data_IF_165117826290
#
_entry.id   IF_165117826290
#
_cell.length_a   1.000
_cell.length_b   1.000
_cell.length_c   1.000
_cell.angle_alpha   90.00
_cell.angle_beta   90.00
_cell.angle_gamma   90.00
#
_symmetry.space_group_name_H-M   'P 1'
#
loop_
_entity.id
_entity.type
_entity.pdbx_description
1 polymer ?
#
# COMPACT_ATOMS: atom_id res chain seq x y z
N UNK A 1 27.38 38.16 30.34
CA UNK A 1 27.59 36.97 30.35
C UNK A 1 26.13 36.26 31.51
N UNK A 2 25.53 35.46 31.00
CA UNK A 2 23.93 35.92 31.39
C UNK A 2 23.46 34.51 32.06
N UNK A 3 22.94 34.06 33.48
CA UNK A 3 22.81 33.05 34.20
C UNK A 3 22.35 32.78 33.84
N UNK A 4 21.63 31.24 33.06
CA UNK A 4 20.33 31.13 32.61
C UNK A 4 19.94 29.95 33.50
N UNK A 5 18.49 30.21 33.98
CA UNK A 5 17.89 29.51 35.39
C UNK A 5 17.22 28.12 34.70
N UNK A 6 17.41 27.60 35.41
CA UNK A 6 16.83 25.70 35.34
C UNK A 6 15.00 26.12 34.70
N UNK A 7 14.37 27.14 35.38
CA UNK A 7 13.17 27.45 35.27
C UNK A 7 12.96 27.83 33.07
N UNK A 8 13.72 28.54 32.99
CA UNK A 8 13.88 29.15 31.56
C UNK A 8 14.53 28.09 30.57
N UNK A 9 15.21 27.15 31.31
CA UNK A 9 15.99 26.16 30.27
C UNK A 9 14.56 25.02 29.92
N UNK A 10 13.54 24.36 31.55
CA UNK A 10 12.64 23.95 31.30
C UNK A 10 11.62 24.53 30.26
N UNK A 11 11.19 25.67 30.70
CA UNK A 11 10.07 26.25 29.92
C UNK A 11 10.57 26.21 28.44
N UNK A 12 11.91 26.49 27.93
CA UNK A 12 12.25 26.05 26.35
C UNK A 12 12.38 24.94 25.86
N UNK A 13 12.64 23.45 27.04
CA UNK A 13 12.79 22.30 26.75
C UNK A 13 11.18 21.89 26.57
N UNK A 14 10.06 22.44 27.01
CA UNK A 14 8.62 21.80 26.73
C UNK A 14 7.97 22.56 25.76
N UNK A 15 8.73 23.73 25.08
CA UNK A 15 8.01 24.41 24.13
C UNK A 15 8.57 23.43 23.26
N UNK A 16 10.00 23.49 22.98
CA UNK A 16 11.00 22.71 21.99
C UNK A 16 10.34 20.89 21.63
N UNK A 17 9.25 20.35 22.74
CA UNK A 17 8.97 19.44 23.01
C UNK A 17 7.29 18.92 22.32
N UNK A 18 6.48 20.46 22.17
CA UNK A 18 5.35 20.31 22.30
C UNK A 18 5.09 20.77 20.52
N UNK A 19 6.32 22.04 20.29
CA UNK A 19 6.48 22.25 19.15
C UNK A 19 7.16 20.56 18.06
N UNK A 20 8.01 19.86 18.51
CA UNK A 20 7.89 18.72 17.83
C UNK A 20 6.96 17.88 18.11
N UNK A 21 6.22 17.43 18.77
CA UNK A 21 4.19 16.97 18.44
C UNK A 21 3.76 17.53 17.52
N UNK A 22 3.59 18.96 17.48
CA UNK A 22 2.95 19.53 16.18
C UNK A 22 3.38 19.02 15.10
N UNK A 23 4.62 19.40 14.91
CA UNK A 23 5.43 19.08 13.65
C UNK A 23 5.14 17.68 13.21
N UNK A 24 5.03 16.59 14.12
CA UNK A 24 5.02 14.81 13.75
C UNK A 24 3.23 14.94 13.07
N UNK A 25 2.30 16.21 14.25
CA UNK A 25 0.45 15.66 13.82
C UNK A 25 0.69 16.25 11.94
N UNK A 26 1.69 16.89 11.79
CA UNK A 26 0.96 17.56 10.17
C UNK A 26 1.45 16.69 9.07
N UNK A 27 2.79 15.70 9.60
CA UNK A 27 3.02 14.64 8.65
C UNK A 27 2.02 13.75 8.02
N UNK A 28 1.28 13.43 6.97
CA UNK A 28 0.90 12.54 6.26
C UNK A 28 1.25 11.79 6.60
N UNK A 29 0.89 10.83 8.39
CA UNK A 29 1.42 9.94 8.37
C UNK A 29 0.47 8.76 7.70
N UNK A 30 0.83 7.57 6.81
CA UNK A 30 0.03 6.66 6.10
C UNK A 30 0.61 5.64 7.21
N UNK A 31 0.84 5.85 8.27
CA UNK A 31 1.71 5.27 9.16
C UNK A 31 1.22 4.91 10.61
N UNK A 32 0.19 5.01 10.94
CA UNK A 32 -0.57 5.23 12.25
C UNK A 32 -1.91 4.60 12.09
N UNK A 33 -1.63 3.49 11.74
CA UNK A 33 -2.87 1.98 11.54
C UNK A 33 -3.13 1.74 12.94
N UNK A 34 -3.24 2.43 13.80
CA UNK A 34 -4.06 1.55 14.83
C UNK A 34 -5.17 0.77 14.70
N UNK A 35 -4.97 -0.36 14.06
CA UNK A 35 -5.69 -1.14 13.66
C UNK A 35 -4.74 -2.51 13.54
N UNK A 36 -4.51 -3.50 14.87
CA UNK A 36 -4.30 -4.79 15.18
C UNK A 36 -4.97 -5.55 13.50
N UNK A 37 -5.16 -5.43 12.60
CA UNK A 37 -5.30 -6.56 11.74
C UNK A 37 -3.77 -6.62 11.40
N UNK A 38 -3.48 -8.19 11.34
CA UNK A 38 -2.16 -8.81 11.24
C UNK A 38 -2.41 -8.62 9.09
N UNK A 39 -1.25 -7.90 8.84
CA UNK A 39 -0.95 -7.23 7.39
C UNK A 39 -0.40 -8.99 7.09
N UNK A 40 -1.14 -9.86 6.59
CA UNK A 40 -0.66 -11.48 6.16
C UNK A 40 -0.30 -10.32 5.07
N UNK A 41 1.28 -10.82 4.55
CA UNK A 41 1.51 -9.95 3.20
C UNK A 41 1.14 -11.31 2.43
N UNK A 42 0.30 -11.37 1.87
CA UNK A 42 0.21 -12.58 0.56
C UNK A 42 1.09 -12.44 -0.45
N UNK A 43 2.02 -13.16 0.21
CA UNK A 43 3.21 -13.53 -1.26
C UNK A 43 2.67 -14.29 -2.27
N UNK A 44 2.27 -13.63 -3.49
CA UNK A 44 2.26 -13.52 -4.98
C UNK A 44 3.79 -14.04 -6.01
N UNK A 45 3.60 -15.92 -6.04
CA UNK A 45 4.84 -16.05 -7.02
C UNK A 45 3.90 -15.91 -8.68
N UNK A 46 4.43 -14.65 -9.43
CA UNK A 46 3.68 -14.94 -10.64
C UNK A 46 5.15 -15.58 -11.54
N UNK A 47 4.39 -16.12 -12.69
CA UNK A 47 5.43 -17.11 -13.57
C UNK A 47 5.43 -16.29 -14.86
N UNK A 48 4.33 -15.98 -15.52
CA UNK A 48 3.85 -15.22 -16.72
C UNK A 48 3.09 -14.14 -16.24
N UNK A 49 3.41 -12.84 -17.04
CA UNK A 49 2.59 -11.87 -17.03
C UNK A 49 1.76 -11.42 -18.57
N UNK A 50 1.05 -10.58 -18.51
CA UNK A 50 0.43 -10.42 -19.75
C UNK A 50 -0.40 -8.56 -19.69
N UNK A 51 0.21 -8.00 -20.89
CA UNK A 51 0.26 -6.67 -21.05
C UNK A 51 -1.27 -6.59 -21.36
N UNK A 52 -2.41 -6.01 -20.57
CA UNK A 52 -3.39 -6.02 -21.35
C UNK A 52 -3.68 -5.08 -22.86
N UNK A 53 -4.26 -5.51 -23.40
CA UNK A 53 -4.38 -5.37 -25.09
C UNK A 53 -5.65 -4.45 -25.26
N UNK A 54 -5.98 -3.89 -25.95
CA UNK A 54 -6.95 -2.65 -26.65
C UNK A 54 -8.00 -3.53 -26.59
N UNK A 55 -9.18 -3.39 -26.03
CA UNK A 55 -10.50 -4.46 -25.72
C UNK A 55 -10.80 -5.78 -24.78
N UNK A 56 -9.65 -5.17 -24.26
CA UNK A 56 -9.56 -6.72 -23.21
C UNK A 56 -10.53 -5.73 -21.96
N UNK A 57 -10.88 -7.20 -21.93
CA UNK A 57 -11.55 -6.75 -19.84
C UNK A 57 -11.09 -8.27 -19.07
N UNK A 58 -11.15 -8.37 -17.50
CA UNK A 58 -10.77 -9.32 -16.63
C UNK A 58 -11.37 -10.79 -17.04
N UNK A 59 -12.91 -10.78 -17.66
CA UNK A 59 -13.74 -11.85 -18.34
C UNK A 59 -12.95 -12.39 -19.47
N UNK A 60 -12.54 -11.83 -20.28
CA UNK A 60 -11.68 -12.06 -21.44
C UNK A 60 -10.49 -12.86 -21.31
N UNK A 61 -9.84 -11.62 -20.35
CA UNK A 61 -8.43 -12.52 -19.78
C UNK A 61 -8.60 -13.81 -19.58
N UNK A 62 -9.66 -14.04 -18.51
CA UNK A 62 -10.16 -15.37 -17.49
C UNK A 62 -10.00 -16.35 -18.40
N UNK A 63 -11.12 -16.55 -19.78
CA UNK A 63 -11.38 -17.26 -20.77
C UNK A 63 -10.73 -17.57 -21.20
N UNK A 64 -9.18 -16.70 -21.89
CA UNK A 64 -8.64 -17.39 -22.95
C UNK A 64 -7.54 -17.84 -22.19
N UNK A 65 -7.21 -18.06 -20.43
CA UNK A 65 -6.36 -18.56 -19.54
C UNK A 65 -7.43 -19.67 -18.99
N UNK A 66 -8.81 -19.80 -19.15
CA UNK A 66 -9.04 -21.18 -18.93
C UNK A 66 -9.30 -21.25 -17.11
N UNK A 67 -9.49 -19.83 -16.78
CA UNK A 67 -9.34 -19.83 -15.01
C UNK A 67 -10.95 -19.12 -14.78
N UNK A 68 -11.24 -19.09 -13.62
CA UNK A 68 -11.99 -18.61 -12.65
C UNK A 68 -11.68 -16.87 -13.08
N UNK A 69 -12.29 -16.15 -12.59
CA UNK A 69 -12.13 -14.68 -12.02
C UNK A 69 -11.50 -14.24 -10.93
N UNK A 70 -12.29 -15.42 -9.80
CA UNK A 70 -11.71 -15.67 -8.57
C UNK A 70 -10.16 -15.52 -8.12
N UNK A 71 -9.81 -16.97 -8.75
CA UNK A 71 -8.62 -17.36 -9.01
C UNK A 71 -7.51 -16.33 -9.86
N UNK A 72 -8.21 -15.80 -10.93
CA UNK A 72 -7.18 -14.68 -11.49
C UNK A 72 -7.21 -12.97 -10.04
N UNK A 73 -7.78 -13.22 -9.31
CA UNK A 73 -7.92 -11.62 -8.99
C UNK A 73 -6.85 -12.09 -7.80
N UNK A 74 -7.10 -13.43 -7.33
CA UNK A 74 -6.42 -13.78 -6.30
C UNK A 74 -4.89 -13.09 -6.11
N UNK A 75 -4.08 -13.61 -7.55
CA UNK A 75 -3.06 -13.52 -7.65
C UNK A 75 -2.60 -12.12 -8.60
N UNK A 76 -3.66 -11.11 -8.86
CA UNK A 76 -3.86 -9.55 -9.18
C UNK A 76 -4.59 -8.88 -7.95
N UNK A 77 -4.36 -8.86 -6.55
CA UNK A 77 -5.26 -8.42 -5.72
C UNK A 77 -5.37 -6.74 -5.77
N UNK A 78 -4.58 -5.89 -7.08
CA UNK A 78 -4.28 -4.87 -6.81
C UNK A 78 -5.03 -4.46 -8.12
N UNK A 79 -5.83 -5.48 -9.01
CA UNK A 79 -6.59 -4.76 -10.19
C UNK A 79 -8.08 -4.60 -9.72
N UNK A 80 -8.46 -3.84 -10.23
CA UNK A 80 -9.99 -3.21 -10.08
C UNK A 80 -10.41 -3.56 -11.95
N UNK A 81 -11.25 -4.61 -11.99
CA UNK A 81 -11.47 -4.99 -13.42
C UNK A 81 -12.53 -3.96 -14.38
N UNK A 82 -13.49 -2.93 -13.23
CA UNK A 82 -13.71 -1.91 -13.51
C UNK A 82 -13.15 -0.92 -14.71
N UNK A 83 -12.04 -0.54 -14.21
CA UNK A 83 -10.83 0.28 -14.77
C UNK A 83 -9.42 -0.89 -15.09
N UNK A 84 -9.51 -1.46 -15.72
CA UNK A 84 -8.82 -2.34 -16.39
C UNK A 84 -7.94 -1.24 -17.49
N UNK A 85 -6.98 -1.20 -17.87
CA UNK A 85 -6.36 -0.36 -18.96
C UNK A 85 -5.49 -0.94 -19.76
N UNK A 86 -5.49 -0.26 -20.93
CA UNK A 86 -4.41 -0.50 -22.27
C UNK A 86 -3.19 -0.72 -21.40
N UNK A 87 -1.95 -1.63 -21.15
CA UNK A 87 -0.47 -1.60 -21.07
C UNK A 87 -0.39 -1.97 -19.75
N UNK A 88 -1.55 -2.20 -18.87
CA UNK A 88 -1.94 -2.46 -17.43
C UNK A 88 -0.86 -4.31 -17.42
N UNK A 89 -0.20 -4.72 -16.69
CA UNK A 89 0.42 -5.69 -16.57
C UNK A 89 -0.19 -6.75 -15.59
N UNK A 90 -0.87 -7.55 -15.99
CA UNK A 90 -1.44 -8.53 -15.16
C UNK A 90 -0.92 -9.83 -15.10
N UNK A 91 -1.09 -10.61 -13.83
CA UNK A 91 -0.93 -12.22 -13.96
C UNK A 91 -1.60 -13.43 -14.79
N UNK A 92 -0.73 -13.92 -15.15
CA UNK A 92 -1.81 -15.04 -15.86
C UNK A 92 -1.51 -16.39 -15.55
N UNK A 93 -0.02 -16.65 -15.18
CA UNK A 93 0.09 -17.58 -14.37
C UNK A 93 0.94 -18.08 -13.21
N UNK A 94 0.42 -17.96 -12.28
CA UNK A 94 1.10 -17.65 -10.74
C UNK A 94 0.64 -18.54 -9.92
N UNK A 95 0.64 -18.09 -7.86
CA UNK A 95 0.09 -18.59 -7.03
C UNK A 95 0.01 -17.83 -6.23
N UNK A 96 -0.19 -18.19 -5.15
CA UNK A 96 -0.65 -17.56 -4.16
C UNK A 96 0.36 -18.61 -2.86
N UNK A 97 1.30 -17.66 -2.35
CA UNK A 97 2.23 -18.67 -1.43
C UNK A 97 1.74 -18.12 0.09
N UNK A 98 1.39 -19.15 0.98
CA UNK A 98 0.94 -18.92 2.06
C UNK A 98 2.19 -18.94 3.40
#
# INVERSE_FOLDING_TARGET
MAKYSNKVAVFANLVLLFSVVLMISTAQSKLLGIGFGEVKGTIIECKTVYGVGVGDTCSLVTQMINQSLEAFLAINPNINCDKMFVGQWVCIDGKVID
#
